data_IF_230231651049
#
_entry.id   IF_230231651049
#
_cell.length_a   1.000
_cell.length_b   1.000
_cell.length_c   1.000
_cell.angle_alpha   90.00
_cell.angle_beta   90.00
_cell.angle_gamma   90.00
#
_symmetry.space_group_name_H-M   'P 1'
#
loop_
_entity.id
_entity.type
_entity.pdbx_description
1 polymer ?
#
# COMPACT_ATOMS: atom_id res chain seq x y z
N UNK A 1 0.20 22.35 -15.36
CA UNK A 1 1.14 22.60 -16.22
C UNK A 1 2.58 22.21 -15.73
N UNK A 2 2.91 20.93 -15.81
CA UNK A 2 4.09 20.36 -14.88
C UNK A 2 5.24 20.60 -15.91
N UNK A 3 6.39 20.84 -15.06
CA UNK A 3 7.36 21.08 -16.19
C UNK A 3 8.32 20.21 -17.16
N UNK A 4 8.61 20.02 -18.56
CA UNK A 4 8.99 19.31 -18.78
C UNK A 4 10.86 19.68 -18.73
N UNK A 5 11.04 19.26 -17.67
CA UNK A 5 12.56 19.34 -17.45
C UNK A 5 12.88 17.99 -16.70
N UNK A 6 13.70 17.30 -17.17
CA UNK A 6 14.28 16.16 -16.81
C UNK A 6 13.52 15.15 -15.17
N UNK A 7 12.63 14.66 -16.28
CA UNK A 7 12.14 13.57 -15.62
C UNK A 7 13.21 12.66 -14.67
N UNK A 8 13.32 13.15 -13.22
CA UNK A 8 13.57 12.47 -12.33
C UNK A 8 13.33 11.35 -12.36
N UNK A 9 13.98 9.82 -12.33
CA UNK A 9 13.05 8.73 -12.30
C UNK A 9 12.18 8.71 -10.98
N UNK A 10 11.27 7.94 -11.18
CA UNK A 10 10.44 7.88 -10.01
C UNK A 10 10.74 7.27 -8.75
N UNK A 11 11.75 5.90 -9.41
CA UNK A 11 12.66 5.44 -8.11
C UNK A 11 13.68 6.43 -7.78
N UNK A 12 14.29 7.30 -8.59
CA UNK A 12 15.51 8.51 -8.06
C UNK A 12 14.56 9.44 -6.98
N UNK A 13 13.34 9.50 -7.53
CA UNK A 13 12.58 10.48 -6.70
C UNK A 13 12.44 9.82 -4.98
N UNK A 14 11.58 8.76 -5.04
CA UNK A 14 11.35 8.04 -4.05
C UNK A 14 12.62 8.00 -2.77
N UNK A 15 13.90 7.72 -3.48
CA UNK A 15 15.35 7.83 -3.07
C UNK A 15 15.39 9.07 -2.36
N UNK A 16 15.08 10.19 -2.73
CA UNK A 16 15.60 11.40 -1.51
C UNK A 16 14.84 11.16 -0.21
N UNK A 17 15.76 11.09 0.60
CA UNK A 17 15.25 11.66 1.70
C UNK A 17 14.43 12.75 2.54
N UNK A 18 14.32 13.60 1.50
CA UNK A 18 13.17 15.03 1.68
C UNK A 18 11.60 14.73 1.46
N UNK A 19 11.66 13.35 1.20
CA UNK A 19 10.24 12.58 0.51
C UNK A 19 10.07 11.80 2.11
N UNK A 20 9.15 12.04 2.85
CA UNK A 20 8.63 11.54 4.32
C UNK A 20 7.17 10.73 3.83
N UNK A 21 7.60 9.14 4.73
CA UNK A 21 6.17 8.65 5.04
C UNK A 21 5.33 8.77 5.64
N UNK A 22 5.97 9.87 7.18
CA UNK A 22 5.42 10.07 8.52
C UNK A 22 5.84 11.37 8.60
N UNK A 23 5.07 11.80 9.75
CA UNK A 23 5.77 13.23 10.32
C UNK A 23 7.31 13.00 10.97
N UNK A 24 7.52 11.98 11.60
CA UNK A 24 8.37 11.82 12.54
C UNK A 24 9.61 11.46 11.75
N UNK A 25 9.62 11.63 10.47
CA UNK A 25 10.75 11.30 9.76
C UNK A 25 11.27 10.53 9.37
N UNK A 26 10.32 9.62 9.09
CA UNK A 26 10.29 8.22 8.36
C UNK A 26 10.55 8.40 6.64
N UNK A 27 11.70 7.86 5.86
CA UNK A 27 11.93 8.36 4.45
C UNK A 27 11.02 7.40 3.69
N UNK A 28 9.83 7.87 3.15
CA UNK A 28 9.11 7.27 1.83
C UNK A 28 9.70 6.19 1.69
N UNK A 29 10.91 6.14 1.01
CA UNK A 29 11.78 5.23 0.50
C UNK A 29 11.77 3.60 1.32
N UNK A 30 12.12 4.13 2.47
CA UNK A 30 12.63 3.03 3.29
C UNK A 30 11.44 2.22 3.99
N UNK A 31 10.07 3.03 4.30
CA UNK A 31 9.18 2.21 4.45
C UNK A 31 8.80 1.34 3.33
N UNK A 32 8.84 1.51 2.04
CA UNK A 32 8.36 0.67 0.72
C UNK A 32 9.05 0.31 0.81
N UNK A 33 10.31 0.04 1.39
CA UNK A 33 11.01 -1.43 0.80
C UNK A 33 10.88 -2.18 2.02
N UNK A 34 10.58 -1.65 3.54
CA UNK A 34 10.53 -2.81 4.70
C UNK A 34 9.10 -2.81 4.19
N UNK A 35 8.04 -2.55 3.70
CA UNK A 35 6.73 -3.33 4.18
C UNK A 35 6.40 -3.95 2.65
N UNK A 36 7.68 -3.89 1.78
CA UNK A 36 7.63 -4.74 0.74
C UNK A 36 8.47 -6.27 1.13
N UNK A 37 9.43 -5.99 1.63
CA UNK A 37 10.34 -7.03 2.52
C UNK A 37 9.44 -7.91 3.71
N UNK A 38 8.31 -6.93 4.30
CA UNK A 38 7.41 -7.58 5.52
C UNK A 38 6.62 -8.40 4.98
N UNK A 39 5.83 -7.88 3.09
CA UNK A 39 4.99 -8.43 2.79
C UNK A 39 5.33 -10.28 2.23
N UNK A 40 6.67 -10.35 1.41
CA UNK A 40 7.57 -10.69 0.91
C UNK A 40 7.75 -12.35 1.73
N UNK A 41 7.76 -11.72 3.12
CA UNK A 41 8.24 -12.41 4.05
C UNK A 41 6.71 -13.35 4.86
N UNK A 42 6.05 -12.47 4.84
CA UNK A 42 4.72 -13.30 5.14
C UNK A 42 3.86 -13.97 3.80
N UNK A 43 3.84 -13.78 2.68
CA UNK A 43 4.19 -14.37 1.74
C UNK A 43 4.79 -16.04 1.62
N UNK A 44 6.43 -15.54 2.04
CA UNK A 44 7.23 -16.80 1.96
C UNK A 44 7.17 -17.87 3.30
N UNK A 45 5.98 -17.49 4.03
CA UNK A 45 5.92 -18.01 5.42
C UNK A 45 4.44 -19.27 5.27
N UNK A 46 3.46 -18.30 4.58
CA UNK A 46 2.02 -18.80 4.80
C UNK A 46 1.38 -18.76 3.48
N UNK A 47 2.56 -18.18 2.21
CA UNK A 47 1.67 -17.83 0.83
C UNK A 47 1.83 -19.34 0.17
N UNK A 48 1.79 -20.52 0.36
CA UNK A 48 2.09 -22.02 0.20
C UNK A 48 0.82 -21.99 -1.26
N UNK A 49 1.15 -22.14 -2.25
CA UNK A 49 0.41 -22.54 -3.65
C UNK A 49 0.02 -20.88 -3.94
N UNK A 50 0.34 -19.46 -3.31
CA UNK A 50 -0.20 -18.56 -4.15
C UNK A 50 0.33 -18.26 -5.31
N UNK A 51 -0.63 -18.05 -6.16
CA UNK A 51 -0.10 -17.61 -7.77
C UNK A 51 0.81 -16.84 -8.14
N UNK A 52 1.75 -16.87 -8.92
CA UNK A 52 3.15 -16.41 -9.33
C UNK A 52 3.19 -15.01 -9.99
N UNK A 53 2.63 -14.79 -10.96
CA UNK A 53 1.68 -13.65 -11.14
C UNK A 53 1.35 -12.66 -10.23
N UNK A 54 0.24 -13.67 -9.60
CA UNK A 54 -0.46 -12.41 -8.11
C UNK A 54 0.50 -12.44 -6.94
N UNK A 55 1.61 -12.90 -6.55
CA UNK A 55 2.60 -12.65 -5.83
C UNK A 55 3.20 -11.78 -6.30
N UNK A 56 3.50 -11.34 -7.39
CA UNK A 56 4.78 -10.15 -8.19
C UNK A 56 3.79 -8.99 -8.05
N UNK A 57 2.45 -9.20 -8.23
CA UNK A 57 1.21 -8.12 -8.60
C UNK A 57 1.55 -7.13 -7.12
N UNK A 58 1.16 -8.16 -5.88
CA UNK A 58 0.79 -7.99 -4.20
C UNK A 58 2.32 -7.03 -4.06
N UNK A 59 3.65 -8.00 -4.49
CA UNK A 59 4.83 -6.93 -3.84
C UNK A 59 5.27 -6.10 -4.55
N UNK A 60 4.53 -5.67 -6.05
CA UNK A 60 4.75 -3.92 -6.88
C UNK A 60 3.27 -3.19 -5.93
N UNK A 61 2.38 -4.20 -5.51
CA UNK A 61 1.34 -3.33 -4.75
C UNK A 61 1.66 -2.70 -3.74
N UNK A 62 2.48 -3.49 -2.58
CA UNK A 62 3.18 -3.11 -1.61
C UNK A 62 4.32 -1.96 -1.65
N UNK A 63 5.14 -1.75 -2.27
CA UNK A 63 6.04 -0.69 -2.77
C UNK A 63 5.55 0.53 -3.40
N UNK A 64 4.33 0.18 -4.06
CA UNK A 64 3.40 1.52 -4.80
C UNK A 64 2.29 1.81 -3.83
N UNK A 65 2.07 1.15 -2.64
CA UNK A 65 0.79 1.98 -1.92
C UNK A 65 0.74 3.53 -1.48
N UNK A 66 2.22 3.30 -1.04
CA UNK A 66 2.37 4.96 -0.57
C UNK A 66 2.84 6.41 -1.58
N UNK A 67 2.64 5.80 -2.68
CA UNK A 67 3.55 6.17 -3.83
C UNK A 67 3.07 7.54 -4.04
N UNK A 68 1.43 8.15 -3.52
CA UNK A 68 0.81 9.67 -3.45
C UNK A 68 1.17 10.06 -2.44
N UNK A 69 1.83 9.77 -1.44
CA UNK A 69 2.41 10.60 -0.36
C UNK A 69 3.53 11.63 -0.85
N UNK A 70 4.18 11.14 -2.53
CA UNK A 70 5.04 11.68 -2.91
C UNK A 70 4.59 13.70 -2.93
N UNK A 71 3.12 13.62 -3.16
CA UNK A 71 2.33 14.95 -3.83
C UNK A 71 2.76 16.27 -3.04
N UNK A 72 3.25 17.03 -3.11
CA UNK A 72 3.34 18.46 -2.52
C UNK A 72 2.66 18.65 -1.19
N UNK A 73 1.20 18.63 -1.35
CA UNK A 73 0.32 18.95 -0.33
C UNK A 73 0.91 17.66 0.41
N UNK A 74 0.36 16.67 0.42
CA UNK A 74 0.61 15.80 1.29
C UNK A 74 2.45 16.31 1.91
N UNK A 75 2.87 16.09 1.31
CA UNK A 75 4.51 16.37 2.34
C UNK A 75 4.40 17.37 2.89
N UNK A 76 3.66 18.84 2.57
CA UNK A 76 3.22 19.95 3.65
C UNK A 76 2.82 19.20 4.82
N UNK A 77 1.60 18.68 4.99
CA UNK A 77 0.59 17.73 5.85
C UNK A 77 1.76 17.34 6.89
N UNK A 78 2.51 16.16 6.26
CA UNK A 78 3.36 15.33 7.28
C UNK A 78 4.72 16.57 7.87
N UNK A 79 5.21 17.71 6.95
CA UNK A 79 6.04 18.59 8.37
C UNK A 79 4.88 19.35 8.79
N UNK A 80 3.56 19.35 9.10
CA UNK A 80 3.23 20.10 10.03
C UNK A 80 2.55 21.69 9.36
N UNK A 81 2.59 21.49 7.96
CA UNK A 81 2.37 23.22 7.45
C UNK A 81 1.11 23.18 7.12
N UNK A 82 0.39 24.50 7.63
CA UNK A 82 -0.85 24.72 7.03
C UNK A 82 -1.00 24.51 5.84
N UNK A 83 -2.04 23.72 5.45
CA UNK A 83 -3.10 23.38 3.41
C UNK A 83 -4.14 24.26 3.80
N UNK A 84 -4.65 24.60 2.51
CA UNK A 84 -5.96 25.23 2.30
C UNK A 84 -7.04 23.88 2.29
N UNK A 85 -6.42 22.41 1.54
CA UNK A 85 -7.49 21.50 1.65
C UNK A 85 -6.79 20.68 1.95
N UNK A 86 -6.79 19.73 2.72
CA UNK A 86 -6.04 18.24 3.15
C UNK A 86 -6.65 17.45 1.88
N UNK A 87 -5.42 16.20 1.56
CA UNK A 87 -5.61 15.23 0.63
C UNK A 87 -5.23 14.09 1.15
N UNK A 88 -5.64 12.82 0.64
CA UNK A 88 -5.97 11.59 1.35
C UNK A 88 -4.79 10.98 -0.21
N UNK A 89 -3.66 10.32 0.82
CA UNK A 89 -2.66 10.05 -0.36
C UNK A 89 -2.85 8.87 -1.52
N UNK A 90 -3.56 7.66 -0.70
CA UNK A 90 -4.39 6.58 -1.67
C UNK A 90 -5.28 7.41 -2.64
N UNK A 91 -5.77 8.45 -2.46
CA UNK A 91 -6.45 9.36 -3.67
C UNK A 91 -5.82 9.60 -4.87
N UNK A 92 -4.34 9.48 -4.47
CA UNK A 92 -3.17 10.49 -5.03
C UNK A 92 -2.50 9.33 -6.22
N UNK A 93 -2.47 7.75 -5.60
CA UNK A 93 -1.68 7.33 -6.14
C UNK A 93 -2.16 7.01 -7.44
N UNK A 94 -3.26 7.15 -8.18
CA UNK A 94 -4.01 6.54 -9.68
C UNK A 94 -2.77 7.63 -10.19
N UNK A 95 -3.18 9.45 -9.71
CA UNK A 95 -1.79 10.14 -10.48
C UNK A 95 -0.86 9.75 -11.26
N UNK A 96 -0.15 9.16 -10.20
CA UNK A 96 0.95 8.09 -10.79
C UNK A 96 1.13 6.92 -12.14
N UNK A 97 -0.20 6.56 -12.33
CA UNK A 97 -0.47 5.35 -13.21
C UNK A 97 0.46 5.66 -14.39
N UNK A 98 0.24 7.11 -15.10
CA UNK A 98 1.56 7.35 -16.22
C UNK A 98 3.31 7.19 -16.41
N UNK A 99 2.76 7.34 -15.02
CA UNK A 99 4.52 7.67 -13.97
C UNK A 99 5.06 6.02 -13.78
N UNK A 100 4.29 5.20 -13.64
CA UNK A 100 4.42 4.28 -13.05
C UNK A 100 4.57 3.33 -14.48
N UNK A 101 3.40 3.27 -15.55
CA UNK A 101 3.59 2.94 -16.83
C UNK A 101 4.94 2.65 -17.25
N UNK A 102 5.25 4.00 -17.68
CA UNK A 102 6.68 4.22 -18.34
C UNK A 102 8.09 3.48 -17.37
N UNK A 103 7.99 3.35 -16.04
CA UNK A 103 8.94 3.26 -15.56
C UNK A 103 8.92 2.06 -14.68
N UNK A 104 7.40 1.12 -15.55
CA UNK A 104 7.56 -0.14 -14.85
C UNK A 104 8.54 -1.56 -14.45
N UNK A 105 8.96 -1.82 -15.84
CA UNK A 105 10.53 -1.93 -15.99
C UNK A 105 12.09 -1.55 -14.84
N UNK A 106 12.06 -0.49 -14.84
CA UNK A 106 13.16 -0.10 -13.60
C UNK A 106 12.06 -0.41 -12.43
N UNK A 107 11.04 -0.20 -12.05
CA UNK A 107 10.34 -0.28 -10.61
C UNK A 107 10.75 -1.89 -10.42
N UNK A 108 10.57 -2.42 -11.52
CA UNK A 108 11.08 -4.33 -10.98
C UNK A 108 12.18 -4.40 -10.76
N UNK A 109 13.52 -3.79 -11.62
CA UNK A 109 15.05 -3.94 -11.89
C UNK A 109 15.12 -3.82 -10.12
N UNK A 110 14.57 -2.39 -9.52
CA UNK A 110 15.29 -2.26 -8.83
C UNK A 110 14.66 -3.00 -7.17
N UNK A 111 12.79 -3.27 -7.33
CA UNK A 111 12.43 -3.73 -6.16
C UNK A 111 13.10 -5.36 -6.43
N UNK A 112 13.33 -5.91 -7.32
CA UNK A 112 13.85 -7.01 -7.59
C UNK A 112 15.19 -7.32 -6.91
N UNK A 113 16.19 -6.00 -6.74
CA UNK A 113 17.47 -6.03 -6.08
C UNK A 113 17.09 -5.85 -4.88
N UNK A 114 16.04 -5.51 -4.31
CA UNK A 114 16.03 -4.79 -2.99
C UNK A 114 15.56 -6.31 -1.68
N UNK A 115 14.49 -7.57 -2.58
CA UNK A 115 13.96 -8.07 -2.34
C UNK A 115 14.90 -9.14 -2.39
N UNK A 116 15.70 -9.78 -3.33
CA UNK A 116 16.45 -10.89 -4.12
C UNK A 116 15.34 -11.73 -4.09
N UNK A 117 14.72 -11.44 -5.11
CA UNK A 117 13.85 -12.14 -6.17
C UNK A 117 13.28 -11.49 -7.33
N UNK A 118 13.30 -12.37 -8.47
CA UNK A 118 13.21 -11.32 -10.26
C UNK A 118 11.51 -11.63 -9.82
N UNK A 119 11.25 -9.73 -10.10
CA UNK A 119 10.22 -9.29 -10.66
C UNK A 119 10.32 -9.09 -11.81
N UNK A 120 9.49 -9.84 -12.57
CA UNK A 120 9.59 -9.69 -14.42
C UNK A 120 7.66 -9.64 -14.86
N UNK A 121 7.00 -8.10 -15.32
CA UNK A 121 5.85 -8.30 -15.02
C UNK A 121 5.43 -7.55 -16.53
N UNK A 122 4.39 -7.38 -17.28
CA UNK A 122 4.21 -6.83 -18.34
C UNK A 122 2.81 -5.60 -17.45
N UNK A 123 2.61 -4.38 -18.60
CA UNK A 123 1.79 -3.45 -18.02
C UNK A 123 0.03 -3.92 -18.27
N UNK A 124 -0.13 -4.89 -18.23
CA UNK A 124 -1.64 -5.46 -18.27
C UNK A 124 -1.93 -5.80 -16.58
N UNK A 125 -1.08 -5.74 -16.03
CA UNK A 125 -1.20 -5.84 -14.32
C UNK A 125 -1.40 -4.57 -13.46
N UNK A 126 -1.03 -3.67 -14.08
CA UNK A 126 -1.17 -2.01 -13.53
C UNK A 126 -2.23 -1.63 -12.97
N UNK A 127 -3.42 -2.20 -13.46
CA UNK A 127 -4.77 -1.91 -13.38
C UNK A 127 -4.85 -2.52 -11.53
N UNK A 128 -4.09 -4.02 -11.22
CA UNK A 128 -4.22 -4.74 -10.34
C UNK A 128 -3.25 -4.00 -8.94
N UNK A 129 -2.32 -3.86 -9.42
CA UNK A 129 -1.56 -3.11 -8.83
C UNK A 129 -1.88 -1.70 -8.56
N UNK A 130 -2.27 -0.81 -9.23
CA UNK A 130 -3.45 0.96 -8.58
C UNK A 130 -4.02 0.20 -7.63
N UNK A 131 -5.29 -0.95 -7.80
CA UNK A 131 -6.11 -1.86 -7.26
C UNK A 131 -5.53 -1.66 -5.84
N UNK A 132 -4.69 -2.23 -5.51
CA UNK A 132 -4.25 -3.19 -4.19
C UNK A 132 -3.67 -1.48 -3.47
N UNK A 133 -2.81 -0.45 -4.04
CA UNK A 133 -2.28 0.47 -3.27
C UNK A 133 -3.19 1.73 -3.01
N UNK A 134 -4.67 1.48 -3.82
CA UNK A 134 -5.35 2.59 -3.68
C UNK A 134 -6.48 2.15 -2.64
N UNK A 135 -6.47 1.13 -2.30
CA UNK A 135 -7.64 -0.22 -1.10
C UNK A 135 -7.01 -0.20 0.04
N UNK A 136 -5.44 -0.23 0.21
CA UNK A 136 -4.55 -0.32 1.31
C UNK A 136 -5.21 -0.14 2.37
N UNK A 137 -6.06 0.90 3.04
CA UNK A 137 -6.54 1.84 3.64
C UNK A 137 -7.64 1.09 4.15
N UNK A 138 -8.70 0.11 2.90
CA UNK A 138 -10.01 -0.79 3.20
C UNK A 138 -11.00 0.40 3.43
N UNK A 139 -10.65 1.65 2.60
CA UNK A 139 -11.81 2.59 2.87
C UNK A 139 -11.69 3.25 1.21
N UNK A 140 -11.45 2.79 0.60
CA UNK A 140 -11.43 3.11 -1.26
C UNK A 140 -12.09 2.04 -2.00
N UNK A 141 -12.42 2.28 -3.21
CA UNK A 141 -12.79 1.32 -4.54
C UNK A 141 -12.21 1.92 -5.47
N UNK A 142 -11.51 1.18 -6.89
CA UNK A 142 -11.50 2.27 -7.61
C UNK A 142 -12.57 1.22 -8.81
N UNK A 143 -13.03 2.75 -9.55
CA UNK A 143 -14.49 2.77 -10.62
C UNK A 143 -13.28 3.08 -11.93
N UNK A 144 -13.67 2.46 -13.34
CA UNK A 144 -13.25 2.67 -14.50
C UNK A 144 -14.53 3.37 -15.02
N UNK A 145 -13.55 4.83 -15.42
CA UNK A 145 -14.85 5.59 -16.48
C UNK A 145 -14.25 6.85 -17.44
N UNK A 146 -14.88 6.23 -18.98
CA UNK A 146 -14.30 7.03 -19.88
C UNK A 146 -12.61 6.27 -19.93
N UNK A 147 -12.69 5.14 -19.86
CA UNK A 147 -11.31 4.73 -19.74
C UNK A 147 -10.23 5.11 -18.91
N UNK A 148 -10.21 5.74 -17.77
CA UNK A 148 -9.74 6.25 -16.74
C UNK A 148 -10.24 6.28 -15.18
N UNK A 149 -9.40 5.22 -14.62
CA UNK A 149 -9.62 4.89 -13.40
C UNK A 149 -9.58 5.97 -12.51
N UNK A 150 -10.78 5.71 -11.19
CA UNK A 150 -11.39 6.90 -10.06
C UNK A 150 -11.23 6.48 -8.97
N UNK A 151 -10.78 6.89 -8.18
CA UNK A 151 -10.95 6.35 -6.23
C UNK A 151 -12.53 6.64 -6.06
N UNK A 152 -13.10 6.22 -5.57
CA UNK A 152 -14.82 6.48 -4.85
C UNK A 152 -14.34 5.37 -3.66
N UNK A 153 -15.30 6.57 -2.81
CA UNK A 153 -15.19 6.35 -1.56
C UNK A 153 -16.38 5.77 -1.11
N UNK A 154 -17.46 5.37 -1.61
CA UNK A 154 -18.90 4.73 -1.58
C UNK A 154 -19.07 3.71 -2.32
N UNK A 155 -18.55 1.79 -1.99
CA UNK A 155 -18.86 1.12 -3.06
C UNK A 155 -20.17 0.75 -3.07
N UNK A 156 -21.33 1.24 -2.16
CA UNK A 156 -22.79 1.00 -2.58
C UNK A 156 -23.32 2.14 -3.60
N UNK A 157 -22.36 3.26 -3.89
CA UNK A 157 -22.61 3.61 -4.81
C UNK A 157 -22.71 3.25 -6.25
N UNK A 158 -23.84 3.28 -6.86
CA UNK A 158 -23.73 3.20 -8.25
C UNK A 158 -23.60 4.13 -9.07
N UNK A 159 -22.41 4.02 -10.07
CA UNK A 159 -22.20 4.99 -10.59
C UNK A 159 -22.93 4.91 -12.13
N UNK A 160 -23.66 5.18 -13.27
CA UNK A 160 -23.95 4.67 -14.41
C UNK A 160 -22.99 5.03 -15.59
N UNK A 161 -21.52 6.22 -15.32
CA UNK A 161 -20.65 5.71 -15.98
C UNK A 161 -20.11 5.05 -16.17
N UNK A 162 -19.86 3.98 -14.91
CA UNK A 162 -18.79 3.49 -14.73
C UNK A 162 -18.78 2.06 -15.70
N UNK A 163 -17.80 1.56 -15.92
CA UNK A 163 -17.58 0.85 -17.04
C UNK A 163 -17.03 -0.80 -16.09
N UNK A 164 -16.52 -0.51 -15.09
CA UNK A 164 -15.66 -1.55 -14.10
C UNK A 164 -15.11 -1.09 -12.92
N UNK A 165 -14.98 -1.57 -12.17
CA UNK A 165 -15.06 -1.84 -10.83
C UNK A 165 -14.25 -2.88 -9.92
N UNK A 166 -13.16 -2.79 -9.16
CA UNK A 166 -12.55 -3.12 -7.72
C UNK A 166 -12.72 -2.64 -6.87
N UNK A 167 -13.29 -3.25 -5.85
CA UNK A 167 -13.17 -2.81 -3.98
C UNK A 167 -12.32 -4.01 -3.62
N UNK A 168 -12.66 -3.42 -2.36
CA UNK A 168 -11.89 -4.33 -1.35
C UNK A 168 -12.16 -5.83 -1.41
N UNK A 169 -13.24 -6.00 -1.20
CA UNK A 169 -14.13 -7.54 -1.56
C UNK A 169 -13.44 -8.02 -2.80
N UNK A 170 -13.34 -7.59 -4.24
CA UNK A 170 -12.98 -7.81 -4.78
C UNK A 170 -11.29 -8.43 -5.24
N UNK A 171 -10.80 -7.51 -4.10
CA UNK A 171 -9.31 -7.53 -4.17
C UNK A 171 -8.99 -8.97 -2.76
N UNK A 172 -9.94 -9.05 -1.89
CA UNK A 172 -9.79 -10.30 -0.98
C UNK A 172 -10.39 -11.22 -1.55
N UNK A 173 -11.20 -11.67 -2.15
CA UNK A 173 -11.79 -12.66 -2.84
C UNK A 173 -10.82 -13.04 -4.17
N UNK A 174 -10.75 -12.11 -5.26
CA UNK A 174 -9.29 -12.53 -6.12
C UNK A 174 -7.76 -12.99 -5.73
N UNK A 175 -7.68 -12.11 -4.54
CA UNK A 175 -6.40 -12.43 -4.58
C UNK A 175 -6.07 -13.32 -2.98
N UNK A 176 -7.25 -13.90 -2.55
CA UNK A 176 -7.80 -14.76 -1.17
C UNK A 176 -6.73 -15.54 -0.98
N UNK A 177 -6.02 -15.93 0.04
CA UNK A 177 -6.12 -14.96 1.52
C UNK A 177 -5.00 -14.05 1.16
N UNK A 178 -4.63 -13.08 0.46
CA UNK A 178 -3.60 -12.58 0.20
C UNK A 178 -3.71 -11.20 0.21
N UNK A 179 -4.99 -10.83 -0.25
CA UNK A 179 -5.64 -9.74 -0.71
C UNK A 179 -5.39 -8.76 0.54
N UNK A 180 -5.37 -9.05 1.73
CA UNK A 180 -4.76 -8.19 3.08
C UNK A 180 -3.23 -8.14 3.54
N UNK A 181 -2.83 -8.47 2.80
CA UNK A 181 -1.01 -8.61 3.16
C UNK A 181 -0.31 -7.08 3.11
N UNK A 182 -0.98 -6.34 1.77
CA UNK A 182 -0.11 -4.76 1.74
C UNK A 182 -0.52 -4.33 2.69
N UNK A 183 -2.26 -4.17 3.85
CA UNK A 183 -2.52 -3.88 5.08
C UNK A 183 -1.47 -4.34 6.47
N UNK A 184 -1.60 -5.46 6.06
CA UNK A 184 -0.61 -5.99 7.32
C UNK A 184 0.67 -5.74 7.37
N UNK A 185 1.48 -5.65 5.84
CA UNK A 185 2.46 -5.06 6.08
C UNK A 185 3.09 -3.75 6.69
N UNK A 186 2.31 -2.81 5.65
CA UNK A 186 2.22 -1.52 6.29
C UNK A 186 2.03 -1.11 7.91
N UNK A 187 0.84 -1.99 8.61
CA UNK A 187 0.40 -1.62 10.02
C UNK A 187 1.96 -2.06 10.83
N UNK A 188 2.16 -3.20 10.08
CA UNK A 188 3.72 -3.95 11.24
C UNK A 188 4.89 -3.07 11.29
N UNK A 189 4.66 -2.53 9.82
CA UNK A 189 6.15 -1.12 9.60
C UNK A 189 5.56 -0.01 10.21
N UNK A 190 4.86 0.25 10.71
CA UNK A 190 4.26 1.05 11.04
C UNK A 190 4.10 1.12 12.97
N UNK A 191 3.65 -0.03 13.15
CA UNK A 191 4.21 -0.15 14.70
C UNK A 191 5.78 -0.74 14.90
N UNK A 192 6.60 -1.11 14.38
CA UNK A 192 7.83 -1.00 13.91
C UNK A 192 8.54 0.31 14.24
N UNK A 193 8.26 0.98 13.15
CA UNK A 193 8.87 2.51 13.42
C UNK A 193 8.26 2.88 14.69
N UNK A 194 7.21 3.41 15.22
CA UNK A 194 6.73 3.77 16.14
C UNK A 194 7.12 3.28 17.71
N UNK A 195 7.58 1.92 17.61
CA UNK A 195 8.46 0.93 19.04
C UNK A 195 9.72 1.17 18.83
N UNK A 196 9.96 1.74 17.32
CA UNK A 196 11.99 1.36 17.26
C UNK A 196 12.10 -0.07 17.00
N UNK A 197 11.82 -0.82 17.19
CA UNK A 197 12.30 -2.07 17.03
C UNK A 197 12.24 -2.76 15.66
N UNK A 198 12.85 -3.89 15.17
CA UNK A 198 13.35 -5.24 13.87
C UNK A 198 11.53 -5.24 14.20
N UNK A 199 11.16 -5.81 12.45
CA UNK A 199 10.11 -6.87 12.44
C UNK A 199 10.38 -8.49 12.23
N UNK A 200 11.40 -8.46 12.53
CA UNK A 200 11.28 -9.90 12.21
C UNK A 200 10.92 -10.61 12.86
N UNK A 201 11.26 -10.32 14.40
CA UNK A 201 10.70 -10.55 15.72
C UNK A 201 9.58 -10.82 15.83
N UNK A 202 8.59 -9.86 14.99
CA UNK A 202 7.37 -10.17 15.14
C UNK A 202 6.71 -11.33 13.87
N UNK A 203 7.00 -11.74 13.15
CA UNK A 203 7.66 -12.38 12.50
C UNK A 203 7.54 -14.29 12.64
N UNK A 204 8.53 -14.25 13.52
CA UNK A 204 8.94 -14.65 14.03
C UNK A 204 7.85 -15.72 15.18
N UNK A 205 7.54 -14.75 16.13
CA UNK A 205 7.22 -14.98 17.61
C UNK A 205 5.49 -15.32 16.68
N UNK A 206 5.02 -15.11 15.79
CA UNK A 206 3.67 -15.55 15.24
C UNK A 206 3.73 -16.48 14.54
N UNK A 207 3.84 -17.74 14.58
CA UNK A 207 3.81 -19.20 13.94
C UNK A 207 2.73 -19.04 12.67
N UNK A 208 1.11 -18.67 12.95
CA UNK A 208 0.51 -18.55 11.98
C UNK A 208 0.24 -17.02 11.46
N UNK A 209 -0.55 -16.85 10.42
CA UNK A 209 -1.41 -15.99 9.77
C UNK A 209 -2.15 -15.17 10.75
N UNK A 210 -2.93 -16.03 11.29
CA UNK A 210 -4.36 -16.09 12.37
C UNK A 210 -3.50 -15.15 13.33
N UNK A 211 -2.41 -15.44 13.78
CA UNK A 211 -1.69 -15.25 15.17
C UNK A 211 -0.91 -13.95 15.04
N UNK A 212 -0.72 -13.39 13.40
CA UNK A 212 -0.34 -12.08 13.19
C UNK A 212 -1.23 -11.34 13.04
N UNK A 213 -2.36 -11.16 13.10
CA UNK A 213 -3.76 -10.58 12.73
C UNK A 213 -3.67 -10.61 14.35
N UNK A 214 -4.17 -11.49 15.29
CA UNK A 214 -4.32 -11.33 16.70
C UNK A 214 -3.42 -10.41 17.06
N UNK A 215 -2.57 -10.45 16.89
CA UNK A 215 -0.96 -9.78 17.50
C UNK A 215 -1.40 -8.07 16.79
N UNK A 216 -1.69 -7.97 15.86
CA UNK A 216 -1.84 -6.39 15.07
C UNK A 216 -3.41 -6.17 15.96
N UNK A 217 -4.37 -6.77 16.17
CA UNK A 217 -5.42 -5.95 16.78
C UNK A 217 -5.46 -5.91 17.98
N UNK A 218 -4.38 -6.56 19.04
CA UNK A 218 -3.58 -6.19 20.01
C UNK A 218 -3.24 -5.30 20.21
N UNK A 219 -2.25 -5.15 19.61
CA UNK A 219 -1.46 -3.92 19.02
C UNK A 219 -2.42 -2.67 18.59
N UNK A 220 -3.55 -2.71 18.20
CA UNK A 220 -3.84 -1.51 17.03
C UNK A 220 -3.68 -0.10 17.47
N UNK A 221 -4.34 -0.35 18.85
CA UNK A 221 -3.98 1.39 19.79
C UNK A 221 -3.00 2.55 19.39
N UNK A 222 -2.39 1.90 19.62
CA UNK A 222 -0.71 2.09 18.84
C UNK A 222 -0.92 2.46 17.23
N UNK A 223 -1.14 1.70 16.60
CA UNK A 223 -1.11 1.97 15.04
C UNK A 223 -2.23 2.91 14.85
N UNK A 224 -3.39 2.80 15.33
CA UNK A 224 -3.97 4.30 15.39
C UNK A 224 -3.62 4.95 15.57
N UNK A 225 -3.37 5.33 16.46
CA UNK A 225 -2.60 6.66 17.28
C UNK A 225 -1.50 7.15 16.50
N UNK A 226 -0.85 6.30 15.94
CA UNK A 226 0.30 6.66 14.65
C UNK A 226 -0.33 7.47 13.77
N UNK A 227 -1.33 7.16 13.06
CA UNK A 227 -1.87 6.72 11.47
C UNK A 227 -2.61 8.10 11.86
N UNK A 228 -3.38 8.73 13.03
CA UNK A 228 -3.82 9.58 13.62
C UNK A 228 -2.73 11.03 13.68
N UNK A 229 -1.96 11.01 13.41
CA UNK A 229 -1.44 11.95 13.61
C UNK A 229 -0.79 12.51 12.00
N UNK A 230 -0.59 11.99 11.36
CA UNK A 230 -0.47 12.40 9.81
C UNK A 230 -1.89 12.41 9.46
N UNK A 231 -2.70 11.59 9.35
CA UNK A 231 -3.87 11.13 8.84
C UNK A 231 -5.27 10.78 10.25
N UNK A 232 -5.63 12.52 10.83
CA UNK A 232 -6.87 12.51 11.66
C UNK A 232 -8.09 11.83 11.29
N UNK A 233 -8.05 10.49 11.01
CA UNK A 233 -9.54 9.93 10.53
C UNK A 233 -9.43 8.52 11.37
N UNK A 234 -11.27 8.32 11.53
CA UNK A 234 -10.83 6.92 12.27
C UNK A 234 -10.62 6.07 11.06
N UNK A 235 -10.16 4.63 11.47
CA UNK A 235 -10.05 3.67 10.93
C UNK A 235 -10.60 2.49 10.48
N UNK A 236 -11.21 2.10 12.29
CA UNK A 236 -12.10 1.11 12.44
C UNK A 236 -10.78 -0.25 12.07
N UNK A 237 -9.85 -0.02 12.94
CA UNK A 237 -8.93 -0.96 12.20
C UNK A 237 -9.14 -2.59 12.78
N UNK A 238 -9.96 -2.57 14.13
CA UNK A 238 -10.05 -3.60 14.70
C UNK A 238 -11.21 -4.51 13.70
N UNK A 239 -12.38 -3.42 13.00
CA UNK A 239 -13.23 -4.44 11.87
C UNK A 239 -12.72 -4.86 10.84
N UNK A 240 -11.41 -3.81 10.00
CA UNK A 240 -10.89 -3.97 8.91
C UNK A 240 -9.62 -5.67 9.63
N UNK A 241 -9.01 -5.77 10.35
CA UNK A 241 -8.08 -6.73 10.90
C UNK A 241 -9.42 -8.09 11.48
N UNK A 242 -10.50 -7.88 11.31
CA UNK A 242 -11.18 -9.03 11.87
C UNK A 242 -11.34 -9.35 10.50
N UNK A 243 -11.98 -8.50 9.62
CA UNK A 243 -12.14 -9.09 7.93
C UNK A 243 -11.56 -9.96 7.68
N UNK A 244 -10.24 -9.16 7.59
CA UNK A 244 -9.07 -9.63 6.67
C UNK A 244 -8.54 -11.68 7.46
N UNK A 245 -8.56 -11.26 8.87
CA UNK A 245 -8.47 -12.52 9.64
C UNK A 245 -9.63 -13.82 9.77
N UNK A 246 -10.54 -13.20 9.23
CA UNK A 246 -11.85 -14.31 9.23
C UNK A 246 -11.69 -14.74 7.63
N UNK A 247 -11.01 -13.92 6.61
CA UNK A 247 -11.23 -14.66 5.33
C UNK A 247 -9.51 -15.89 5.04
N UNK A 248 -9.12 -16.62 6.09
CA UNK A 248 -8.05 -17.41 5.89
C UNK A 248 -8.43 -18.77 6.62
N UNK A 249 -9.34 -19.00 7.86
CA UNK A 249 -10.01 -19.93 8.54
C UNK A 249 -11.66 -20.44 7.79
N UNK A 250 -11.68 -19.73 6.58
CA UNK A 250 -12.30 -20.05 5.56
C UNK A 250 -12.41 -20.76 4.25
#
# INVERSE_FOLDING_TARGET
MYMRGYIKMLVDLLKSDSILAKSKGLSLFDHLVQVTQIAQKIITLWGKGFDEKKRKILLLGSFLHDIGKIDPVFQKMLRGEKVVKRIKHEANTIDYEDAIRSELTGICKFLSEQISEKITVDESIIDDILAFAATHHGLFYISRENGKWRIRREWTVFNLKETERITLIDLLFEYYPFGGIVIIADLIQSYCFEKQIDWTPILRETPSYSQLVNFLIKEQRIIEDSLKLDEPRDYNLKDILTLIGGGIDA
#
